data_IF_050838739573
#
_entry.id   IF_050838739573
#
_cell.length_a   1.000
_cell.length_b   1.000
_cell.length_c   1.000
_cell.angle_alpha   90.00
_cell.angle_beta   90.00
_cell.angle_gamma   90.00
#
_symmetry.space_group_name_H-M   'P 1'
#
loop_
_entity.id
_entity.type
_entity.pdbx_description
1 polymer ?
#
# COMPACT_ATOMS: atom_id res chain seq x y z
N UNK A 1 -6.34 19.77 -7.94
CA UNK A 1 -6.35 18.55 -6.70
C UNK A 1 -5.42 17.44 -7.12
N UNK A 2 -5.63 16.59 -7.89
CA UNK A 2 -4.52 15.37 -8.01
C UNK A 2 -3.31 15.93 -8.65
N UNK A 3 -2.72 17.21 -9.56
CA UNK A 3 -1.81 17.50 -10.09
C UNK A 3 -1.11 18.15 -8.74
N UNK A 4 -1.61 19.07 -7.77
CA UNK A 4 -0.46 19.58 -6.84
C UNK A 4 -0.48 18.36 -5.76
N UNK A 5 -1.40 17.50 -5.71
CA UNK A 5 -0.77 16.41 -4.82
C UNK A 5 0.52 15.55 -5.53
N UNK A 6 0.59 15.15 -6.62
CA UNK A 6 1.75 14.70 -7.26
C UNK A 6 2.90 15.86 -7.21
N UNK A 7 2.99 16.83 -7.54
CA UNK A 7 3.71 18.38 -6.87
C UNK A 7 4.15 18.12 -5.50
N UNK A 8 3.10 17.92 -4.68
CA UNK A 8 3.55 17.85 -3.09
C UNK A 8 4.73 16.57 -2.93
N UNK A 9 4.19 15.72 -3.29
CA UNK A 9 4.96 13.62 -3.49
C UNK A 9 6.33 14.18 -4.04
N UNK A 10 6.64 15.10 -5.18
CA UNK A 10 7.86 15.50 -6.26
C UNK A 10 8.89 16.21 -4.71
N UNK A 11 8.31 16.83 -4.35
CA UNK A 11 8.83 17.99 -3.35
C UNK A 11 9.39 17.14 -2.30
N UNK A 12 8.60 16.18 -1.53
CA UNK A 12 8.80 15.16 -0.52
C UNK A 12 10.27 14.31 -0.71
N UNK A 13 10.30 14.18 -1.89
CA UNK A 13 10.92 13.23 -2.22
C UNK A 13 12.27 13.62 -2.63
N UNK A 14 12.22 14.71 -3.00
CA UNK A 14 13.26 15.79 -3.54
C UNK A 14 14.42 15.80 -1.77
N UNK A 15 13.55 16.41 -0.88
CA UNK A 15 13.70 16.61 0.07
C UNK A 15 14.81 15.73 0.73
N UNK A 16 14.31 14.39 0.82
CA UNK A 16 14.42 12.44 1.18
C UNK A 16 15.90 12.44 0.68
N UNK A 17 15.53 13.30 -0.92
CA UNK A 17 17.26 13.18 -1.88
C UNK A 17 18.43 13.96 -1.31
N UNK A 18 17.97 15.15 -0.71
CA UNK A 18 19.19 16.18 -0.22
C UNK A 18 19.36 15.04 1.72
N UNK A 19 18.47 14.73 2.30
CA UNK A 19 18.85 14.42 4.02
C UNK A 19 19.56 12.82 3.36
N UNK A 20 19.57 12.07 2.17
CA UNK A 20 19.92 11.01 1.72
C UNK A 20 21.60 11.47 1.13
N UNK A 21 21.81 12.44 0.78
CA UNK A 21 22.95 12.91 0.13
C UNK A 21 23.21 12.99 1.04
N UNK A 22 23.24 14.07 1.72
CA UNK A 22 23.92 14.72 3.37
C UNK A 22 24.43 13.71 4.21
N UNK A 23 23.54 12.73 4.53
CA UNK A 23 24.20 11.62 5.40
C UNK A 23 25.14 10.36 4.56
N UNK A 24 25.50 10.60 3.42
CA UNK A 24 26.43 9.81 2.60
C UNK A 24 25.54 8.40 2.03
N UNK A 25 24.17 8.25 2.04
CA UNK A 25 23.48 7.26 2.20
C UNK A 25 23.00 7.10 0.67
N UNK A 26 23.83 6.36 -0.17
CA UNK A 26 23.73 6.42 -2.09
C UNK A 26 22.51 5.35 -2.57
N UNK A 27 22.13 4.22 -1.67
CA UNK A 27 20.87 3.88 -1.90
C UNK A 27 19.97 4.65 -1.78
N UNK A 28 19.74 5.25 -0.29
CA UNK A 28 18.65 6.06 -0.28
C UNK A 28 18.37 6.81 -1.03
N UNK A 29 19.38 7.25 -1.81
CA UNK A 29 19.68 8.74 -2.34
C UNK A 29 18.54 8.12 -4.32
N UNK A 30 19.50 7.07 -4.70
CA UNK A 30 18.94 6.12 -6.06
C UNK A 30 17.25 6.26 -5.84
N UNK A 31 16.96 5.25 -4.80
CA UNK A 31 15.41 4.84 -4.71
C UNK A 31 14.88 6.58 -4.62
N UNK A 32 14.84 7.30 -3.62
CA UNK A 32 14.28 8.93 -4.18
C UNK A 32 14.30 9.15 -5.20
N UNK A 33 15.41 9.44 -5.91
CA UNK A 33 15.51 9.77 -7.45
C UNK A 33 14.75 8.91 -8.57
N UNK A 34 14.62 7.59 -8.45
CA UNK A 34 13.71 6.66 -9.56
C UNK A 34 12.21 7.07 -8.81
N UNK A 35 11.57 7.43 -7.95
CA UNK A 35 10.79 7.89 -7.56
C UNK A 35 10.13 9.79 -7.69
N UNK A 36 10.96 10.30 -7.54
CA UNK A 36 10.81 11.42 -8.31
C UNK A 36 10.55 11.64 -9.55
N UNK A 37 11.28 10.34 -10.35
CA UNK A 37 11.25 10.39 -12.59
C UNK A 37 10.35 9.83 -12.53
N UNK A 38 9.72 8.42 -11.56
CA UNK A 38 8.55 8.02 -12.02
C UNK A 38 6.87 9.19 -11.39
N UNK A 39 7.43 9.85 -10.71
CA UNK A 39 5.94 10.99 -10.57
C UNK A 39 6.02 12.04 -11.63
N UNK A 40 7.05 12.73 -11.98
CA UNK A 40 7.65 13.11 -13.02
C UNK A 40 6.83 12.97 -14.40
N UNK A 41 7.38 11.74 -15.06
CA UNK A 41 6.57 10.88 -15.44
C UNK A 41 4.92 10.91 -15.62
N UNK A 42 4.56 10.43 -14.22
CA UNK A 42 2.91 10.41 -14.85
C UNK A 42 2.61 11.97 -14.70
N UNK A 43 3.22 13.19 -14.46
CA UNK A 43 2.43 14.02 -14.38
C UNK A 43 3.18 14.72 -16.12
N UNK A 44 3.61 14.57 -16.89
CA UNK A 44 3.59 14.63 -17.78
C UNK A 44 2.73 13.95 -19.15
N UNK A 45 2.86 12.81 -18.72
CA UNK A 45 1.70 11.61 -19.40
C UNK A 45 0.44 12.14 -18.67
N UNK A 46 -0.01 12.74 -17.95
CA UNK A 46 -1.39 13.62 -17.52
C UNK A 46 -1.47 14.76 -18.53
N UNK A 47 -0.52 15.25 -18.36
CA UNK A 47 0.26 16.86 -19.32
C UNK A 47 -0.59 16.62 -20.96
N UNK A 48 -0.36 15.47 -21.13
CA UNK A 48 -0.40 15.39 -22.77
C UNK A 48 -1.54 14.69 -22.79
N UNK A 49 -2.20 14.25 -22.21
CA UNK A 49 -3.63 13.78 -22.27
C UNK A 49 -4.50 14.62 -22.29
N UNK A 50 -4.10 15.95 -22.05
CA UNK A 50 -5.52 17.07 -21.61
C UNK A 50 -5.67 17.51 -23.33
N UNK A 51 -4.51 17.24 -24.33
CA UNK A 51 -4.47 18.26 -25.49
C UNK A 51 -5.29 17.07 -26.59
N UNK A 52 -5.67 15.87 -26.30
CA UNK A 52 -6.17 14.98 -27.73
C UNK A 52 -7.49 13.96 -26.94
N UNK A 53 -8.35 14.73 -25.96
CA UNK A 53 -9.50 14.19 -25.67
C UNK A 53 -10.37 14.50 -26.61
N UNK A 54 -10.89 13.73 -27.70
CA UNK A 54 -12.54 13.48 -28.30
C UNK A 54 -12.96 13.91 -27.05
N UNK A 55 -14.21 14.91 -27.45
CA UNK A 55 -15.27 15.71 -26.83
C UNK A 55 -16.17 14.32 -26.06
N UNK A 56 -16.34 13.47 -24.87
CA UNK A 56 -16.49 12.62 -24.63
C UNK A 56 -17.93 13.38 -24.05
N UNK A 57 -18.85 13.14 -24.44
CA UNK A 57 -20.47 13.45 -24.28
C UNK A 57 -20.49 13.05 -22.90
N UNK A 58 -20.78 14.38 -22.22
CA UNK A 58 -20.90 14.04 -20.71
C UNK A 58 -22.35 12.97 -20.51
N UNK A 59 -21.82 11.77 -20.69
CA UNK A 59 -22.51 11.04 -18.94
C UNK A 59 -22.36 11.53 -18.06
N UNK A 60 -24.06 12.38 -17.82
CA UNK A 60 -23.89 12.58 -16.36
C UNK A 60 -23.85 11.81 -15.38
N UNK A 61 -22.88 11.70 -14.65
CA UNK A 61 -23.08 10.45 -13.60
C UNK A 61 -23.96 10.34 -12.59
N UNK A 62 -24.77 9.32 -12.69
CA UNK A 62 -26.01 9.42 -12.57
C UNK A 62 -25.83 9.40 -10.42
N UNK A 63 -26.78 9.95 -9.76
CA UNK A 63 -26.73 9.83 -8.42
C UNK A 63 -27.17 8.52 -8.11
N UNK A 64 -26.19 7.16 -7.67
CA UNK A 64 -26.89 6.05 -7.64
C UNK A 64 -26.77 6.11 -5.94
N UNK A 65 -27.70 5.19 -4.96
CA UNK A 65 -28.10 5.36 -3.78
C UNK A 65 -27.11 3.89 -3.13
N UNK A 66 -26.34 3.51 -2.69
CA UNK A 66 -25.39 2.26 -2.18
C UNK A 66 -25.94 2.21 -0.57
N UNK A 67 -25.95 1.16 0.09
CA UNK A 67 -25.95 1.07 1.13
C UNK A 67 -25.02 0.69 2.05
N UNK A 68 -24.22 1.04 3.01
CA UNK A 68 -22.99 0.55 3.82
C UNK A 68 -23.51 -0.64 4.24
N UNK A 69 -22.15 -1.57 3.73
CA UNK A 69 -22.71 -3.25 4.78
C UNK A 69 -22.84 -3.21 5.91
N UNK A 70 -22.47 -2.31 6.80
CA UNK A 70 -22.27 -2.56 8.06
C UNK A 70 -23.11 -2.18 8.89
N UNK A 71 -23.88 -0.88 8.16
CA UNK A 71 -25.01 0.25 9.66
C UNK A 71 -26.08 0.13 8.78
N UNK A 72 -26.39 -0.06 7.29
CA UNK A 72 -27.21 -0.04 6.33
C UNK A 72 -27.85 1.21 6.13
N UNK A 73 -26.70 2.43 6.49
CA UNK A 73 -26.90 3.78 6.13
C UNK A 73 -27.05 3.86 4.42
N UNK A 74 -28.16 4.38 3.79
CA UNK A 74 -28.10 4.96 2.41
C UNK A 74 -27.19 6.17 2.17
N UNK A 75 -26.68 6.03 1.42
CA UNK A 75 -25.48 6.71 1.23
C UNK A 75 -25.19 7.10 -0.52
N UNK A 76 -25.72 8.35 -1.04
CA UNK A 76 -25.14 8.81 -2.40
C UNK A 76 -23.94 8.85 -2.98
N UNK A 77 -23.72 7.95 -4.11
CA UNK A 77 -22.66 7.54 -4.75
C UNK A 77 -22.66 7.63 -6.09
N UNK A 78 -21.93 8.89 -7.03
CA UNK A 78 -21.34 8.92 -8.17
C UNK A 78 -20.62 7.67 -8.86
N UNK A 79 -22.01 7.09 -9.81
CA UNK A 79 -21.11 5.94 -10.18
C UNK A 79 -21.47 5.67 -11.80
N UNK A 80 -21.40 5.02 -12.67
CA UNK A 80 -21.94 4.81 -13.95
C UNK A 80 -22.82 3.72 -13.51
N UNK A 81 -23.72 3.81 -14.57
CA UNK A 81 -25.25 2.76 -14.68
C UNK A 81 -24.59 1.19 -14.99
N UNK A 82 -23.08 1.20 -15.09
CA UNK A 82 -22.30 -0.31 -15.28
C UNK A 82 -22.46 -1.09 -14.02
N UNK A 83 -22.23 -0.20 -12.66
CA UNK A 83 -21.79 -0.75 -11.05
C UNK A 83 -23.19 -1.81 -10.69
N UNK A 84 -22.61 -2.96 -10.32
CA UNK A 84 -23.19 -3.91 -9.72
C UNK A 84 -23.84 -3.41 -8.22
N UNK A 85 -24.89 -4.00 -7.70
CA UNK A 85 -25.35 -3.35 -6.44
C UNK A 85 -24.49 -3.91 -5.22
N UNK A 86 -23.67 -4.64 -5.53
CA UNK A 86 -22.28 -5.10 -4.81
C UNK A 86 -20.70 -4.00 -4.82
N UNK A 87 -21.16 -3.36 -6.12
CA UNK A 87 -19.60 -2.39 -5.81
C UNK A 87 -20.49 -1.17 -5.61
N UNK A 88 -21.53 -0.46 -5.69
CA UNK A 88 -22.39 0.59 -4.99
C UNK A 88 -22.66 0.34 -3.48
N UNK A 89 -22.87 -0.79 -3.08
CA UNK A 89 -22.62 -0.72 -1.25
C UNK A 89 -21.57 -0.95 -1.22
N UNK A 90 -20.70 -1.41 -1.52
CA UNK A 90 -18.85 -1.30 -1.28
C UNK A 90 -18.45 0.56 -1.76
N UNK A 91 -19.00 0.93 -2.65
CA UNK A 91 -18.56 2.18 -2.68
C UNK A 91 -19.35 3.35 -1.60
N UNK A 92 -20.72 2.87 -1.53
CA UNK A 92 -21.31 3.65 0.05
C UNK A 92 -20.63 3.29 1.40
N UNK A 93 -20.13 1.95 1.09
CA UNK A 93 -19.20 1.50 2.73
C UNK A 93 -17.89 2.52 2.72
N UNK A 94 -17.33 2.85 1.53
CA UNK A 94 -15.96 3.51 1.52
C UNK A 94 -16.42 5.00 1.75
N UNK A 95 -17.56 5.45 1.46
CA UNK A 95 -17.92 7.14 1.92
C UNK A 95 -18.77 7.13 3.57
N UNK A 96 -19.22 5.67 4.11
CA UNK A 96 -19.67 5.14 5.52
C UNK A 96 -18.92 6.05 7.05
N UNK A 97 -19.54 6.98 7.63
CA UNK A 97 -18.51 7.21 8.59
C UNK A 97 -18.55 6.24 9.72
N UNK A 98 -19.66 5.01 9.71
CA UNK A 98 -19.62 4.59 10.99
C UNK A 98 -18.46 3.75 11.15
N UNK A 99 -18.24 3.45 12.97
CA UNK A 99 -17.13 3.17 13.21
C UNK A 99 -16.38 1.61 12.61
N UNK A 100 -17.49 1.05 12.26
CA UNK A 100 -17.30 -0.44 11.69
C UNK A 100 -16.50 -0.44 9.75
N UNK A 101 -17.19 0.71 9.14
CA UNK A 101 -16.76 1.26 7.92
C UNK A 101 -15.34 1.69 8.41
N UNK A 102 -15.12 2.65 8.83
CA UNK A 102 -13.90 3.19 9.33
C UNK A 102 -12.94 1.92 9.70
N UNK A 103 -12.99 1.08 10.53
CA UNK A 103 -12.08 -0.13 10.51
C UNK A 103 -12.08 -0.88 9.42
N UNK A 104 -13.43 -1.29 8.67
CA UNK A 104 -13.40 -1.95 7.11
C UNK A 104 -11.76 -1.28 6.21
N UNK A 105 -12.28 0.04 6.45
CA UNK A 105 -11.45 0.99 5.38
C UNK A 105 -9.95 0.88 5.66
N UNK A 106 -9.90 0.88 7.27
CA UNK A 106 -8.03 0.82 7.77
C UNK A 106 -7.74 -0.27 7.64
N UNK A 107 -8.09 -1.78 7.77
CA UNK A 107 -7.78 -2.62 7.17
C UNK A 107 -7.64 -3.03 5.96
N UNK A 108 -8.63 -2.26 5.26
CA UNK A 108 -8.21 -2.80 3.47
C UNK A 108 -6.95 -2.09 2.92
N UNK A 109 -6.72 -0.74 3.58
CA UNK A 109 -5.57 0.30 3.89
C UNK A 109 -4.22 -0.45 3.79
N UNK A 110 -4.21 -0.98 5.17
CA UNK A 110 -3.29 -1.84 5.44
C UNK A 110 -2.43 -3.12 5.26
N UNK A 111 -3.76 -3.69 4.45
CA UNK A 111 -3.90 -5.00 3.71
C UNK A 111 -2.82 -4.61 2.14
N UNK A 112 -3.53 -3.82 1.54
CA UNK A 112 -2.90 -3.01 0.27
C UNK A 112 -1.22 -2.98 0.60
N UNK A 113 -1.00 -2.17 1.72
CA UNK A 113 0.62 -1.27 1.92
C UNK A 113 1.23 -2.76 2.18
N UNK A 114 0.85 -3.75 2.77
CA UNK A 114 1.09 -4.85 3.24
C UNK A 114 1.71 -5.55 2.20
N UNK A 115 0.66 -6.19 1.32
CA UNK A 115 0.58 -7.07 0.12
C UNK A 115 1.82 -6.44 -0.74
N UNK A 116 2.24 -5.16 -1.03
CA UNK A 116 3.20 -4.34 -1.84
C UNK A 116 4.65 -4.71 -1.07
N UNK A 117 4.62 -4.74 -0.12
CA UNK A 117 5.88 -4.85 0.91
C UNK A 117 5.89 -6.28 0.88
N UNK A 118 5.15 -7.30 0.64
CA UNK A 118 5.21 -8.82 0.36
C UNK A 118 5.78 -9.06 -0.93
N UNK A 119 5.00 -8.36 -1.72
CA UNK A 119 5.35 -8.46 -2.94
C UNK A 119 6.61 -8.22 -3.27
N UNK A 120 7.55 -7.25 -2.91
CA UNK A 120 9.15 -6.34 -2.66
C UNK A 120 9.76 -7.37 -2.30
N UNK A 121 9.69 -8.36 -1.04
CA UNK A 121 9.93 -8.55 -0.29
C UNK A 121 10.79 -10.50 -0.61
N UNK A 122 9.23 -11.05 -1.20
CA UNK A 122 9.69 -12.42 -2.25
C UNK A 122 9.37 -12.48 -3.35
N UNK A 123 10.04 -11.49 -4.45
CA UNK A 123 9.75 -11.26 -5.61
C UNK A 123 9.95 -12.68 -6.38
N UNK A 124 10.75 -13.42 -6.03
CA UNK A 124 11.05 -14.59 -6.36
C UNK A 124 10.85 -16.03 -5.76
N UNK A 125 9.70 -15.93 -4.53
CA UNK A 125 9.65 -16.93 -3.56
C UNK A 125 8.37 -16.95 -3.36
N UNK A 126 7.48 -17.62 -4.26
CA UNK A 126 5.91 -17.64 -4.04
C UNK A 126 5.41 -18.28 -3.22
N UNK A 127 5.78 -19.62 -2.77
CA UNK A 127 5.69 -19.77 -1.52
C UNK A 127 5.53 -19.54 -0.45
N UNK A 128 6.80 -18.20 -0.05
CA UNK A 128 6.54 -17.46 0.95
C UNK A 128 5.81 -16.25 0.49
N UNK A 129 5.47 -15.69 -0.24
CA UNK A 129 4.78 -14.66 -0.69
C UNK A 129 3.10 -15.15 -0.30
N UNK A 130 2.81 -16.37 -0.82
CA UNK A 130 0.97 -17.02 -0.11
C UNK A 130 0.88 -17.33 1.27
N UNK A 131 2.05 -17.54 2.07
CA UNK A 131 1.80 -17.64 3.35
C UNK A 131 2.40 -16.39 4.11
N UNK A 132 2.64 -15.35 3.42
CA UNK A 132 2.69 -14.31 3.97
C UNK A 132 1.62 -13.28 4.12
N UNK A 133 1.28 -13.38 2.62
CA UNK A 133 0.02 -12.50 2.12
C UNK A 133 -1.34 -13.50 3.36
N UNK A 134 -1.46 -15.02 3.73
CA UNK A 134 -2.38 -15.31 4.52
C UNK A 134 -2.18 -14.83 5.83
N UNK A 135 -1.14 -14.86 6.43
CA UNK A 135 -0.35 -14.82 7.39
C UNK A 135 -1.03 -13.48 8.26
N UNK A 136 -0.60 -12.63 7.00
CA UNK A 136 -0.14 -10.68 7.52
C UNK A 136 -2.85 -10.18 7.48
N UNK A 137 -3.36 -10.91 6.71
CA UNK A 137 -4.43 -10.95 6.90
C UNK A 137 -5.10 -11.56 8.19
N UNK A 138 -4.39 -12.86 8.34
CA UNK A 138 -4.98 -13.17 10.16
C UNK A 138 -4.49 -12.07 11.02
N UNK A 139 -2.97 -11.73 10.81
CA UNK A 139 -2.62 -10.60 12.11
C UNK A 139 -3.64 -9.27 11.94
N UNK A 140 -3.66 -8.91 10.62
CA UNK A 140 -4.76 -7.43 10.41
C UNK A 140 -6.40 -8.07 11.12
N UNK A 141 -6.67 -9.55 10.78
CA UNK A 141 -8.22 -9.80 11.56
C UNK A 141 -8.26 -10.17 12.89
N UNK A 142 -6.67 -9.94 13.75
CA UNK A 142 -5.99 -10.24 14.88
C UNK A 142 -6.49 -11.21 15.35
N UNK A 143 -6.74 -12.29 14.69
CA UNK A 143 -6.54 -13.71 14.38
C UNK A 143 -5.29 -14.67 15.26
N UNK A 144 -4.25 -14.08 15.18
CA UNK A 144 -3.01 -13.96 15.70
C UNK A 144 -2.15 -12.85 15.60
N UNK A 145 -1.53 -12.55 16.68
CA UNK A 145 -0.70 -11.55 17.39
C UNK A 145 0.75 -11.13 16.24
N UNK A 146 1.28 -12.31 16.06
CA UNK A 146 2.51 -12.47 14.96
C UNK A 146 2.94 -13.51 14.22
N UNK A 147 3.45 -13.66 13.39
CA UNK A 147 4.37 -15.03 12.85
C UNK A 147 6.01 -14.79 12.56
N UNK A 148 6.13 -16.38 13.20
CA UNK A 148 7.48 -16.21 13.07
C UNK A 148 8.03 -17.45 12.13
N UNK A 149 8.99 -17.20 10.56
CA UNK A 149 9.26 -18.25 10.37
C UNK A 149 10.70 -18.18 9.61
N UNK A 150 11.01 -19.84 10.19
CA UNK A 150 12.41 -19.76 10.02
C UNK A 150 13.11 -20.51 8.48
N UNK A 151 13.52 -19.22 7.44
CA UNK A 151 13.95 -19.29 6.53
C UNK A 151 15.33 -20.70 6.02
N UNK A 152 15.75 -20.18 6.86
CA UNK A 152 17.44 -21.05 7.24
C UNK A 152 17.70 -20.99 8.64
N UNK A 153 18.65 -21.84 8.88
CA UNK A 153 19.51 -21.71 10.35
C UNK A 153 20.11 -20.72 10.96
N UNK A 154 20.28 -19.57 10.05
CA UNK A 154 20.82 -18.24 9.89
C UNK A 154 19.88 -17.08 10.02
N UNK A 155 18.65 -17.58 9.36
CA UNK A 155 17.96 -15.96 9.08
C UNK A 155 16.05 -16.72 9.35
N UNK A 156 15.74 -15.67 10.37
CA UNK A 156 14.74 -15.73 10.57
C UNK A 156 13.96 -14.59 10.20
N UNK A 157 12.64 -14.50 9.63
CA UNK A 157 11.79 -13.85 9.18
C UNK A 157 10.39 -13.77 10.25
N UNK A 158 10.10 -12.77 10.91
CA UNK A 158 9.28 -11.98 11.96
C UNK A 158 8.35 -11.32 11.27
N UNK A 159 6.97 -11.05 11.20
CA UNK A 159 5.81 -9.59 11.02
C UNK A 159 5.00 -10.09 12.28
N UNK A 160 4.95 -8.54 12.28
CA UNK A 160 3.96 -8.44 13.35
C UNK A 160 3.47 -7.29 13.47
N UNK A 161 1.86 -6.58 14.21
CA UNK A 161 1.69 -4.86 13.95
C UNK A 161 2.67 -4.24 15.02
N UNK A 162 3.14 -3.16 14.06
CA UNK A 162 3.97 -1.96 14.90
C UNK A 162 2.98 -0.90 14.28
N UNK A 163 2.72 -0.14 15.59
CA UNK A 163 1.79 0.94 15.33
C UNK A 163 0.27 0.52 14.46
N UNK A 164 -0.02 1.78 14.04
CA UNK A 164 -0.93 1.68 12.51
C UNK A 164 -0.72 0.42 11.61
N UNK A 165 0.34 -0.02 11.47
CA UNK A 165 0.93 -0.95 10.32
C UNK A 165 1.57 -2.88 10.64
N UNK A 166 1.39 -2.99 10.03
CA UNK A 166 1.60 -4.63 9.78
C UNK A 166 3.64 -4.07 9.37
N UNK A 167 4.34 -5.08 9.80
CA UNK A 167 6.13 -4.89 9.75
C UNK A 167 6.79 -6.24 9.63
N UNK A 168 7.40 -6.46 8.30
CA UNK A 168 8.21 -7.66 7.90
C UNK A 168 10.06 -7.48 9.19
N UNK A 169 10.28 -8.20 9.62
CA UNK A 169 11.82 -7.64 10.01
C UNK A 169 12.39 -9.08 9.82
N UNK A 170 13.30 -8.94 9.13
CA UNK A 170 14.41 -10.32 8.83
C UNK A 170 15.48 -10.02 10.33
N UNK A 171 15.30 -11.14 11.20
CA UNK A 171 16.18 -11.54 11.82
C UNK A 171 17.63 -12.16 11.57
N UNK A 172 18.88 -12.07 11.05
CA UNK A 172 20.37 -12.53 10.79
C UNK A 172 21.19 -12.94 11.72
N UNK A 173 21.45 -14.36 12.18
CA UNK A 173 22.51 -14.73 13.39
C UNK A 173 23.38 -14.79 12.42
N UNK A 174 24.47 -13.71 13.08
CA UNK A 174 26.09 -13.61 12.63
C UNK A 174 26.54 -15.01 13.39
N UNK A 175 27.49 -15.97 12.67
CA UNK A 175 28.46 -16.69 13.38
C UNK A 175 29.26 -16.13 13.50
N UNK A 176 29.70 -15.67 14.87
CA UNK A 176 31.00 -15.52 15.12
C UNK A 176 32.03 -16.81 15.33
N UNK A 177 32.30 -17.08 14.44
CA UNK A 177 33.56 -18.27 14.23
C UNK A 177 34.47 -17.60 15.80
N UNK A 178 34.82 -18.18 16.81
CA UNK A 178 35.81 -18.39 17.32
C UNK A 178 36.58 -19.20 17.05
N UNK A 179 37.64 -18.55 16.49
CA UNK A 179 38.86 -19.36 15.83
C UNK A 179 39.76 -19.42 17.15
N UNK A 180 39.92 -20.95 17.76
CA UNK A 180 40.77 -20.92 19.13
C UNK A 180 41.78 -21.48 18.63
N UNK A 181 42.96 -20.79 18.41
CA UNK A 181 44.35 -21.12 17.86
C UNK A 181 44.67 -21.93 19.44
N UNK A 182 44.99 -23.24 18.85
CA UNK A 182 45.67 -24.35 20.12
C UNK A 182 46.89 -24.31 20.03
#
# INVERSE_FOLDING_TARGET
MEREKIEKRIAESEETMEICKLCGNERGYKMAQDRVNSLRKQLSEKSEAIDTRPERTGKEKEELVGYCKFCGQSIMVHADETYTEDELNELATDKCTCGKAANYRWKKSVQEVYMQDVEMIFDKDEEMKDLFAMAGKMVIDGKISAISVKKSAEKTLNMKMKGSGLCIQTTEKKKTENVSYG
#
